data_IF_972783569732
#
_entry.id   IF_972783569732
#
_cell.length_a   1.000
_cell.length_b   1.000
_cell.length_c   1.000
_cell.angle_alpha   90.00
_cell.angle_beta   90.00
_cell.angle_gamma   90.00
#
_symmetry.space_group_name_H-M   'P 1'
#
loop_
_entity.id
_entity.type
_entity.pdbx_description
1 polymer ?
#
# COMPACT_ATOMS: atom_id res chain seq x y z
N UNK A 1 -14.90 20.14 22.55
CA UNK A 1 -13.32 20.00 22.62
C UNK A 1 -12.56 19.92 22.15
N UNK A 2 -12.07 21.30 22.28
CA UNK A 2 -11.04 22.00 20.73
C UNK A 2 -9.89 21.21 21.35
N UNK A 3 -9.70 20.67 22.52
CA UNK A 3 -8.03 20.32 22.60
C UNK A 3 -7.64 18.69 22.06
N UNK A 4 -8.55 17.69 21.64
CA UNK A 4 -8.69 16.52 21.21
C UNK A 4 -8.33 16.26 19.47
N UNK A 5 -8.48 17.64 19.15
CA UNK A 5 -8.16 17.79 17.46
C UNK A 5 -7.05 18.36 17.30
N UNK A 6 -6.13 19.01 18.23
CA UNK A 6 -4.63 19.69 17.73
C UNK A 6 -3.98 18.57 18.00
N UNK A 7 -4.24 17.48 18.76
CA UNK A 7 -3.04 15.86 18.75
C UNK A 7 -2.92 15.56 17.31
N UNK A 8 -3.78 15.17 16.21
CA UNK A 8 -4.31 14.44 15.38
C UNK A 8 -3.75 15.49 14.11
N UNK A 9 -4.15 16.65 13.40
CA UNK A 9 -3.96 17.51 12.33
C UNK A 9 -2.66 17.82 12.96
N UNK A 10 -1.25 17.52 13.84
CA UNK A 10 0.16 17.89 13.75
C UNK A 10 0.89 16.81 12.96
N UNK A 11 0.39 15.37 13.15
CA UNK A 11 1.42 14.17 12.69
C UNK A 11 1.55 13.58 11.14
N UNK A 12 0.45 14.52 9.98
CA UNK A 12 0.55 14.47 8.60
C UNK A 12 -0.19 15.93 8.11
N UNK A 13 0.58 16.43 6.80
CA UNK A 13 0.19 17.22 6.21
C UNK A 13 -0.23 17.11 4.71
N UNK A 14 -1.61 17.33 4.33
CA UNK A 14 -2.17 16.91 3.01
C UNK A 14 -1.01 17.96 2.03
N UNK A 15 -0.43 17.44 0.88
CA UNK A 15 -0.17 18.59 -0.03
C UNK A 15 -0.97 19.22 -0.72
N UNK A 16 -0.91 20.68 -0.69
CA UNK A 16 -1.76 21.76 -0.69
C UNK A 16 -2.19 21.92 -2.48
N UNK A 17 -1.81 20.79 -3.26
CA UNK A 17 -2.30 20.61 -4.45
C UNK A 17 -2.69 19.42 -5.10
N UNK A 18 -3.53 19.15 -3.39
CA UNK A 18 -4.09 17.56 -3.88
C UNK A 18 -5.70 17.86 -4.32
N UNK A 19 -6.02 16.95 -5.25
CA UNK A 19 -5.36 15.64 -5.50
C UNK A 19 -4.20 16.06 -6.66
N UNK A 20 -2.95 16.08 -6.51
CA UNK A 20 -2.07 15.63 -7.33
C UNK A 20 -2.17 14.96 -9.15
N UNK A 21 -2.84 14.02 -8.70
CA UNK A 21 -3.63 13.45 -10.03
C UNK A 21 -4.88 13.10 -10.11
N UNK A 22 -5.40 13.67 -11.36
CA UNK A 22 -6.95 14.00 -11.00
C UNK A 22 -7.65 12.71 -12.33
N UNK A 23 -8.78 12.81 -11.90
CA UNK A 23 -9.44 11.85 -13.63
C UNK A 23 -9.09 12.59 -14.76
N UNK A 24 -8.91 11.47 -15.53
CA UNK A 24 -8.82 11.50 -16.95
C UNK A 24 -7.57 12.37 -17.48
N UNK A 25 -6.29 12.29 -16.52
CA UNK A 25 -5.24 12.84 -16.75
C UNK A 25 -4.47 11.48 -18.07
N UNK A 26 -5.11 10.21 -17.83
CA UNK A 26 -4.42 9.40 -18.79
C UNK A 26 -5.64 8.88 -20.03
N UNK A 27 -5.24 9.54 -21.24
CA UNK A 27 -6.26 9.01 -22.46
C UNK A 27 -7.68 8.14 -22.17
N UNK A 28 -7.14 6.82 -21.79
CA UNK A 28 -8.16 5.70 -21.50
C UNK A 28 -8.75 5.59 -20.07
N UNK A 29 -8.37 6.59 -19.20
CA UNK A 29 -8.45 6.55 -17.76
C UNK A 29 -10.10 7.27 -17.38
N UNK A 30 -10.77 6.74 -16.62
CA UNK A 30 -11.85 7.14 -15.54
C UNK A 30 -11.49 7.54 -14.38
N UNK A 31 -10.55 6.71 -13.77
CA UNK A 31 -9.18 7.08 -12.25
C UNK A 31 -8.35 6.55 -12.31
N UNK A 32 -7.34 7.26 -11.87
CA UNK A 32 -6.04 6.79 -11.36
C UNK A 32 -6.28 6.69 -10.15
N UNK A 33 -5.60 5.92 -9.02
CA UNK A 33 -5.69 5.65 -8.07
C UNK A 33 -4.65 4.59 -7.51
N UNK A 34 -4.37 4.63 -5.97
CA UNK A 34 -3.80 3.23 -5.65
C UNK A 34 -2.31 3.14 -6.48
N UNK A 35 -1.61 4.13 -6.50
CA UNK A 35 -0.18 4.11 -7.36
C UNK A 35 0.87 4.15 -6.71
N UNK A 36 1.90 3.21 -6.79
CA UNK A 36 3.19 2.99 -6.57
C UNK A 36 4.35 3.87 -6.94
N UNK A 37 5.34 4.57 -6.40
CA UNK A 37 5.86 6.00 -6.76
C UNK A 37 7.56 4.89 -6.14
N UNK A 38 8.90 5.46 -6.85
CA UNK A 38 9.80 4.89 -6.46
C UNK A 38 11.05 6.53 -7.07
N UNK A 39 11.88 6.30 -6.21
CA UNK A 39 13.04 7.28 -7.30
C UNK A 39 13.73 6.36 -8.28
N UNK A 40 13.69 7.02 -9.43
CA UNK A 40 14.41 6.58 -10.41
C UNK A 40 15.64 8.16 -10.98
N UNK A 41 16.38 7.07 -11.76
CA UNK A 41 17.40 7.98 -11.89
C UNK A 41 17.36 9.40 -11.11
N UNK A 42 17.57 10.49 -12.20
CA UNK A 42 17.40 12.15 -11.46
C UNK A 42 15.59 12.69 -11.12
N UNK A 43 14.94 11.89 -11.02
CA UNK A 43 13.30 12.38 -10.93
C UNK A 43 12.81 10.52 -10.26
N UNK A 44 11.29 10.42 -10.39
CA UNK A 44 10.38 9.42 -9.83
C UNK A 44 10.13 8.64 -11.01
N UNK A 45 9.43 7.61 -10.76
CA UNK A 45 8.80 6.58 -11.87
C UNK A 45 7.67 6.04 -10.90
N UNK A 46 6.76 5.70 -11.16
CA UNK A 46 5.39 5.01 -10.98
C UNK A 46 4.95 4.19 -11.81
N UNK A 47 4.54 3.27 -10.82
CA UNK A 47 3.68 2.38 -11.54
C UNK A 47 2.11 2.37 -11.36
N UNK A 48 1.07 2.88 -11.97
CA UNK A 48 -0.25 3.80 -11.71
C UNK A 48 -1.18 2.55 -11.94
N UNK A 49 -2.16 2.36 -11.08
CA UNK A 49 -3.54 1.66 -11.34
C UNK A 49 -4.69 2.80 -12.59
N UNK A 50 -5.28 1.98 -13.32
CA UNK A 50 -5.20 3.21 -14.25
C UNK A 50 -6.76 2.37 -14.62
N UNK A 51 -8.01 2.87 -14.04
CA UNK A 51 -9.53 1.93 -14.60
C UNK A 51 -9.64 2.77 -15.17
N UNK A 52 -10.71 2.60 -16.45
CA UNK A 52 -11.22 3.17 -17.87
C UNK A 52 -12.54 2.92 -17.45
N UNK A 53 -13.33 3.62 -18.29
CA UNK A 53 -14.66 3.86 -18.78
C UNK A 53 -15.45 2.45 -18.68
N UNK A 54 -14.80 1.27 -18.93
CA UNK A 54 -15.36 0.52 -19.34
C UNK A 54 -15.12 -0.18 -18.24
N UNK A 55 -14.87 0.33 -17.02
CA UNK A 55 -14.46 -0.54 -15.70
C UNK A 55 -13.43 -1.66 -16.16
N UNK A 56 -11.84 -1.18 -16.77
CA UNK A 56 -11.37 -2.29 -16.95
C UNK A 56 -9.88 -1.80 -16.10
N UNK A 57 -9.33 -2.83 -15.47
CA UNK A 57 -8.53 -2.50 -14.67
C UNK A 57 -6.92 -2.90 -14.93
N UNK A 58 -6.17 -1.61 -15.40
CA UNK A 58 -4.70 -2.09 -15.48
C UNK A 58 -4.02 -0.94 -14.96
N UNK A 59 -2.36 -1.36 -14.89
CA UNK A 59 -1.51 -0.52 -14.63
C UNK A 59 -0.11 -0.21 -15.89
N UNK A 60 0.11 0.94 -14.70
CA UNK A 60 0.41 2.11 -16.23
C UNK A 60 2.10 2.54 -15.63
N UNK A 61 2.82 2.61 -16.64
CA UNK A 61 4.24 3.43 -15.70
C UNK A 61 3.99 5.12 -16.34
N UNK A 62 4.49 5.59 -15.35
CA UNK A 62 4.26 7.26 -15.41
C UNK A 62 5.36 7.81 -15.05
N UNK A 63 6.05 8.90 -15.41
CA UNK A 63 7.30 9.97 -14.91
C UNK A 63 7.02 11.01 -14.25
N UNK A 64 7.91 11.31 -13.51
CA UNK A 64 7.87 12.53 -12.55
C UNK A 64 9.45 13.43 -12.50
N UNK A 65 9.80 14.58 -12.33
CA UNK A 65 10.65 14.99 -11.98
C UNK A 65 10.45 15.65 -10.65
N UNK A 66 9.37 15.93 -9.83
CA UNK A 66 9.28 16.49 -8.82
C UNK A 66 8.61 15.64 -7.96
N UNK A 67 7.69 14.66 -8.19
CA UNK A 67 6.67 13.84 -7.89
C UNK A 67 5.57 14.29 -7.44
N UNK A 68 5.32 15.02 -8.01
CA UNK A 68 3.65 15.88 -8.26
C UNK A 68 2.85 15.62 -10.16
N UNK A 69 3.73 16.60 -10.41
CA UNK A 69 3.07 16.41 -11.86
C UNK A 69 3.62 14.94 -13.01
N UNK A 70 2.78 14.25 -13.03
CA UNK A 70 2.98 13.09 -13.72
C UNK A 70 2.81 13.10 -15.42
N UNK A 71 3.62 12.19 -16.04
CA UNK A 71 3.63 11.79 -17.52
C UNK A 71 3.13 10.50 -17.00
N UNK A 72 1.90 10.35 -17.54
CA UNK A 72 1.45 8.58 -17.18
C UNK A 72 1.33 8.38 -18.73
N UNK A 73 2.10 7.05 -19.17
CA UNK A 73 1.83 6.45 -20.32
C UNK A 73 0.39 6.26 -20.60
N UNK A 74 0.47 5.88 -22.24
CA UNK A 74 -1.29 5.68 -23.23
C UNK A 74 -1.04 4.32 -23.00
N UNK A 75 -0.24 3.50 -22.52
CA UNK A 75 -0.61 1.75 -22.83
C UNK A 75 0.19 1.07 -21.72
N UNK A 76 -0.95 -0.07 -21.18
CA UNK A 76 -0.54 -0.09 -20.26
C UNK A 76 1.02 -1.33 -20.27
N UNK A 77 1.41 -1.33 -18.88
CA UNK A 77 2.55 -2.64 -18.74
C UNK A 77 2.19 -3.92 -19.41
N UNK A 78 3.43 -3.86 -20.56
CA UNK A 78 3.51 -5.63 -21.30
C UNK A 78 4.40 -6.23 -20.59
N UNK A 79 3.92 -7.04 -20.24
CA UNK A 79 4.53 -8.42 -19.26
C UNK A 79 5.33 -9.73 -20.65
N UNK A 80 6.16 -9.95 -19.97
CA UNK A 80 7.39 -11.07 -20.20
C UNK A 80 7.55 -12.05 -19.60
N UNK A 81 8.35 -13.28 -20.28
CA UNK A 81 9.12 -13.87 -19.50
C UNK A 81 8.25 -15.40 -19.04
N UNK A 82 7.01 -15.00 -18.04
CA UNK A 82 6.23 -16.34 -17.48
C UNK A 82 5.49 -17.09 -18.93
N UNK A 83 5.08 -18.25 -18.56
CA UNK A 83 3.90 -18.88 -19.83
C UNK A 83 2.79 -18.22 -20.00
N UNK A 84 2.09 -18.33 -21.02
CA UNK A 84 1.17 -17.88 -21.57
C UNK A 84 -0.28 -17.54 -20.41
N UNK A 85 -0.42 -19.03 -20.06
CA UNK A 85 -1.16 -19.14 -18.40
C UNK A 85 -1.19 -17.79 -17.40
N UNK A 86 -0.09 -18.02 -17.09
CA UNK A 86 0.03 -16.87 -16.17
C UNK A 86 0.08 -15.49 -16.81
N UNK A 87 0.77 -15.34 -17.56
CA UNK A 87 0.39 -13.91 -18.51
C UNK A 87 -1.17 -13.31 -18.93
N UNK A 88 -1.68 -14.26 -19.19
CA UNK A 88 -2.95 -14.09 -19.17
C UNK A 88 -4.06 -13.30 -18.09
N UNK A 89 -5.01 -12.77 -18.15
CA UNK A 89 -5.02 -11.87 -17.03
C UNK A 89 -6.61 -11.73 -16.68
N UNK A 90 -7.39 -11.58 -15.85
CA UNK A 90 -8.86 -11.20 -16.26
C UNK A 90 -8.31 -9.40 -15.87
N UNK A 91 -7.78 -9.17 -14.73
CA UNK A 91 -7.52 -7.31 -14.69
C UNK A 91 -6.15 -7.12 -13.82
N UNK A 92 -5.68 -5.85 -13.64
CA UNK A 92 -4.73 -5.82 -12.58
C UNK A 92 -4.66 -4.52 -12.24
N UNK A 93 -4.40 -4.32 -10.78
CA UNK A 93 -4.60 -3.36 -9.71
C UNK A 93 -4.02 -3.11 -8.71
N UNK A 94 -3.97 -1.87 -8.21
CA UNK A 94 -2.94 -2.39 -6.60
C UNK A 94 -1.24 -2.18 -6.90
N UNK A 95 -0.75 -1.52 -7.83
CA UNK A 95 0.39 -2.08 -7.66
C UNK A 95 1.30 -1.44 -6.63
N UNK A 96 2.09 -1.94 -5.86
CA UNK A 96 3.58 -1.49 -5.22
C UNK A 96 4.78 -2.14 -6.09
N UNK A 97 5.89 -1.00 -5.78
CA UNK A 97 7.08 -1.34 -6.34
C UNK A 97 8.39 -0.89 -4.97
N UNK A 98 9.23 -2.40 -4.94
CA UNK A 98 9.95 -2.90 -4.23
C UNK A 98 11.48 -2.29 -4.68
N UNK A 99 12.10 -1.77 -4.39
CA UNK A 99 13.89 -1.93 -5.53
C UNK A 99 14.34 -2.68 -4.14
N UNK A 100 14.73 -3.61 -4.49
CA UNK A 100 15.89 -4.65 -3.88
C UNK A 100 17.54 -5.32 -4.75
N UNK A 101 18.70 -4.80 -4.08
CA UNK A 101 19.66 -5.19 -4.75
C UNK A 101 19.39 -4.03 -5.94
N UNK A 102 19.91 -4.57 -7.40
CA UNK A 102 20.02 -3.57 -8.39
C UNK A 102 18.67 -4.02 -9.14
N UNK A 103 17.07 -4.58 -8.54
CA UNK A 103 16.09 -5.09 -9.45
C UNK A 103 14.95 -3.99 -8.67
N UNK A 104 13.79 -3.64 -9.42
CA UNK A 104 12.15 -2.98 -9.13
C UNK A 104 11.20 -4.40 -9.18
N UNK A 105 11.19 -4.37 -7.93
CA UNK A 105 9.94 -5.72 -7.90
C UNK A 105 8.73 -4.80 -8.30
N UNK A 106 7.91 -5.20 -8.78
CA UNK A 106 6.23 -5.08 -8.84
C UNK A 106 5.39 -5.95 -8.83
N UNK A 107 4.82 -5.23 -7.44
CA UNK A 107 3.13 -6.76 -7.10
C UNK A 107 1.71 -6.05 -7.63
N UNK A 108 1.15 -6.98 -7.44
CA UNK A 108 -0.01 -6.31 -8.11
C UNK A 108 -1.43 -7.03 -7.25
N UNK A 109 -2.61 -6.48 -7.46
CA UNK A 109 -3.59 -7.85 -7.70
C UNK A 109 -3.76 -8.13 -9.10
N UNK A 110 -3.45 -9.72 -9.04
CA UNK A 110 -3.62 -10.26 -10.83
C UNK A 110 -5.30 -10.96 -10.56
N UNK A 111 -5.73 -11.14 -11.84
CA UNK A 111 -7.03 -11.75 -12.31
C UNK A 111 -6.90 -13.07 -12.31
N UNK A 112 -6.70 -13.81 -11.99
CA UNK A 112 -6.38 -15.20 -12.45
C UNK A 112 -6.82 -16.41 -11.27
N UNK A 113 -8.47 -16.89 -11.69
CA UNK A 113 -9.09 -17.62 -11.03
C UNK A 113 -9.84 -17.24 -9.96
N UNK A 114 -9.84 -15.39 -9.45
CA UNK A 114 -9.84 -15.05 -8.76
C UNK A 114 -8.67 -14.18 -8.22
N UNK A 115 -8.60 -13.18 -7.68
CA UNK A 115 -7.59 -12.47 -6.88
C UNK A 115 -5.91 -13.19 -6.54
N UNK A 116 -5.05 -12.64 -6.72
CA UNK A 116 -3.83 -13.24 -6.14
C UNK A 116 -3.09 -12.27 -6.97
N UNK A 117 -1.99 -12.53 -6.41
CA UNK A 117 -0.95 -11.27 -6.18
C UNK A 117 0.60 -11.82 -7.58
N UNK A 118 0.66 -11.04 -8.43
CA UNK A 118 1.50 -10.90 -9.66
C UNK A 118 2.41 -10.31 -9.05
N UNK A 119 3.23 -10.92 -9.58
CA UNK A 119 4.99 -10.55 -9.39
C UNK A 119 6.28 -10.35 -10.57
N UNK A 120 6.39 -8.98 -10.93
CA UNK A 120 7.31 -9.17 -11.86
C UNK A 120 8.71 -8.34 -11.55
N UNK A 121 9.56 -7.86 -12.54
CA UNK A 121 10.66 -7.49 -11.90
C UNK A 121 10.84 -6.29 -13.33
N UNK A 122 11.75 -5.14 -13.06
CA UNK A 122 12.28 -4.40 -13.96
C UNK A 122 13.84 -4.26 -13.62
N UNK A 123 14.12 -3.27 -14.58
CA UNK A 123 15.75 -2.78 -14.63
C UNK A 123 15.57 -1.22 -14.24
N UNK A 124 14.93 -0.72 -15.58
CA UNK A 124 14.25 0.62 -16.26
C UNK A 124 13.17 0.91 -16.48
N UNK A 125 12.17 0.35 -16.54
CA UNK A 125 10.75 0.40 -16.31
C UNK A 125 10.29 0.42 -17.91
N UNK A 126 10.89 0.01 -18.91
CA UNK A 126 10.56 -0.47 -20.13
C UNK A 126 10.37 -1.48 -20.39
N UNK A 127 10.82 -2.89 -19.86
CA UNK A 127 11.21 -4.43 -20.16
C UNK A 127 10.21 -4.76 -18.58
N UNK A 128 9.48 -5.40 -18.48
CA UNK A 128 8.96 -6.15 -17.15
C UNK A 128 9.08 -7.88 -17.42
N UNK A 129 9.74 -8.81 -16.63
CA UNK A 129 9.60 -10.15 -16.93
C UNK A 129 9.10 -10.58 -15.59
N UNK A 130 7.56 -11.50 -15.90
CA UNK A 130 6.93 -11.64 -14.57
C UNK A 130 7.55 -12.85 -15.03
N UNK A 131 6.96 -12.99 -13.32
CA UNK A 131 7.46 -14.13 -12.54
C UNK A 131 5.99 -14.96 -12.21
N UNK A 132 5.97 -16.45 -11.92
CA UNK A 132 5.28 -17.06 -11.07
C UNK A 132 4.19 -16.22 -10.53
N UNK A 133 3.05 -16.50 -10.25
CA UNK A 133 1.72 -15.52 -9.18
C UNK A 133 2.56 -16.29 -7.67
N UNK A 134 2.36 -15.12 -6.71
CA UNK A 134 3.44 -15.62 -5.14
C UNK A 134 2.15 -16.40 -4.80
N UNK A 135 0.43 -16.11 -4.78
CA UNK A 135 0.08 -17.63 -3.97
C UNK A 135 -1.62 -17.71 -4.90
N UNK A 136 -1.74 -18.56 -4.18
CA UNK A 136 -3.19 -18.95 -4.96
C UNK A 136 -4.23 -18.26 -4.99
N UNK A 137 -5.43 -18.03 -5.23
CA UNK A 137 -6.50 -17.29 -5.16
C UNK A 137 -7.36 -17.47 -3.77
N UNK A 138 -7.58 -16.89 -3.40
CA UNK A 138 -7.90 -15.22 -3.26
C UNK A 138 -6.90 -14.65 -2.31
N UNK A 139 -5.92 -13.96 -2.50
CA UNK A 139 -5.39 -13.40 -1.69
C UNK A 139 -5.14 -11.72 -2.24
N UNK A 140 -4.18 -10.88 -1.80
CA UNK A 140 -4.85 -9.24 -2.35
C UNK A 140 -3.98 -8.59 -1.46
N UNK A 141 -3.12 -7.46 -1.58
CA UNK A 141 -2.08 -6.11 -0.82
C UNK A 141 -0.65 -7.32 -0.76
N UNK A 142 -0.17 -7.75 -1.79
CA UNK A 142 1.17 -8.33 -1.85
C UNK A 142 2.07 -6.76 -1.90
N UNK A 143 3.17 -6.91 -0.40
CA UNK A 143 3.98 -5.77 -0.16
C UNK A 143 5.02 -6.47 0.12
N UNK A 144 6.42 -6.39 -0.57
CA UNK A 144 7.55 -6.63 -0.23
C UNK A 144 8.35 -5.99 0.49
N UNK A 145 9.31 -6.76 1.66
CA UNK A 145 10.25 -6.12 2.30
C UNK A 145 11.57 -5.52 1.09
N UNK A 146 12.45 -4.59 1.07
CA UNK A 146 12.94 -4.02 0.58
C UNK A 146 14.53 -4.29 0.89
N UNK A 147 14.75 -5.15 1.30
CA UNK A 147 15.72 -6.03 1.26
C UNK A 147 15.50 -7.45 1.82
N UNK A 148 16.51 -9.00 1.67
CA UNK A 148 16.58 -10.28 2.31
C UNK A 148 16.48 -9.83 3.97
N UNK A 149 15.36 -10.87 4.59
CA UNK A 149 15.77 -10.78 5.64
C UNK A 149 16.11 -12.22 6.17
N UNK A 150 16.77 -12.74 6.84
CA UNK A 150 17.94 -14.01 7.18
C UNK A 150 17.65 -14.77 5.82
N UNK A 151 18.66 -13.89 4.92
CA UNK A 151 18.29 -14.66 3.69
C UNK A 151 16.77 -15.00 2.47
N UNK A 152 16.01 -14.93 3.40
CA UNK A 152 14.95 -14.60 2.48
C UNK A 152 14.39 -13.09 1.55
N UNK A 153 13.93 -13.19 0.66
CA UNK A 153 12.48 -12.47 0.71
C UNK A 153 11.42 -12.49 1.32
N UNK A 154 10.60 -11.56 1.76
CA UNK A 154 9.80 -11.11 2.63
C UNK A 154 8.46 -10.78 2.15
N UNK A 155 7.13 -11.40 1.65
CA UNK A 155 6.28 -10.53 1.36
C UNK A 155 4.94 -10.78 2.67
N UNK A 156 4.31 -9.23 2.51
CA UNK A 156 2.89 -9.41 3.49
C UNK A 156 1.95 -9.48 2.18
N UNK A 157 0.75 -10.01 2.67
CA UNK A 157 -0.13 -10.62 1.62
C UNK A 157 -1.47 -10.62 2.99
N UNK A 158 -2.63 -10.51 2.54
CA UNK A 158 -4.07 -10.23 2.91
C UNK A 158 -4.77 -11.38 2.30
N UNK A 159 -4.82 -13.01 2.65
CA UNK A 159 -5.63 -13.93 2.07
C UNK A 159 -7.55 -13.68 2.58
N UNK A 160 -8.37 -12.89 1.64
CA UNK A 160 -9.53 -12.75 1.74
C UNK A 160 -10.09 -13.55 0.64
N UNK A 161 -11.37 -14.30 1.44
CA UNK A 161 -12.70 -14.60 1.03
C UNK A 161 -14.04 -13.97 0.36
N UNK A 162 -14.49 -14.30 -0.20
CA UNK A 162 -15.93 -13.96 -0.58
C UNK A 162 -17.41 -14.63 0.14
N UNK A 163 -16.88 -15.44 0.88
CA UNK A 163 -18.09 -16.64 1.54
C UNK A 163 -17.93 -16.21 3.18
N UNK A 164 -17.92 -17.66 3.82
CA UNK A 164 -18.38 -18.10 4.88
C UNK A 164 -17.54 -17.45 6.18
N UNK A 165 -15.58 -17.10 5.59
CA UNK A 165 -15.01 -16.78 6.65
C UNK A 165 -14.26 -15.51 6.47
N UNK A 166 -14.40 -14.31 6.41
CA UNK A 166 -14.10 -12.95 5.56
C UNK A 166 -12.86 -13.34 6.56
N UNK A 167 -11.61 -13.27 5.35
CA UNK A 167 -10.40 -13.19 6.31
C UNK A 167 -9.89 -11.56 6.32
N UNK A 168 -9.25 -11.13 6.97
CA UNK A 168 -8.90 -9.39 7.40
C UNK A 168 -7.65 -8.90 7.69
N UNK A 169 -6.58 -10.53 7.99
CA UNK A 169 -5.59 -10.71 8.85
C UNK A 169 -4.55 -10.20 7.55
N UNK A 170 -3.45 -9.73 8.01
CA UNK A 170 -2.08 -9.51 7.39
C UNK A 170 -1.00 -10.76 7.85
N UNK A 171 -0.59 -11.66 7.10
CA UNK A 171 0.38 -12.86 6.78
C UNK A 171 1.53 -12.04 6.22
N UNK A 172 2.90 -12.52 6.72
CA UNK A 172 4.28 -12.50 6.27
C UNK A 172 4.32 -14.09 5.75
N UNK A 173 5.03 -14.07 4.20
CA UNK A 173 5.39 -15.05 3.91
C UNK A 173 7.06 -14.99 3.07
N UNK A 174 7.41 -15.96 2.85
CA UNK A 174 9.02 -16.44 2.65
C UNK A 174 9.33 -17.13 1.21
N UNK A 175 10.56 -16.12 0.51
CA UNK A 175 10.90 -17.13 -0.61
C UNK A 175 12.45 -16.79 -0.70
N UNK A 176 13.16 -17.83 -1.37
CA UNK A 176 14.48 -17.92 -1.41
C UNK A 176 14.75 -17.03 -3.02
N UNK A 177 14.04 -17.10 -4.24
CA UNK A 177 13.69 -17.32 -5.21
C UNK A 177 12.55 -15.96 -6.31
N UNK A 178 11.90 -15.97 -5.04
CA UNK A 178 10.68 -14.95 -5.35
C UNK A 178 9.45 -15.71 -6.14
N UNK A 179 9.44 -16.55 -6.18
CA UNK A 179 9.01 -17.63 -7.06
C UNK A 179 7.96 -18.96 -6.45
N UNK A 180 9.01 -19.12 -5.29
CA UNK A 180 8.47 -20.53 -4.36
C UNK A 180 8.07 -19.40 -3.27
N UNK A 181 6.91 -19.15 -2.61
CA UNK A 181 6.79 -18.74 -1.51
C UNK A 181 6.33 -19.97 -0.46
N UNK A 182 6.48 -19.90 0.83
CA UNK A 182 6.19 -20.40 1.84
C UNK A 182 6.20 -19.93 3.54
N UNK A 183 6.64 -20.98 4.39
CA UNK A 183 6.92 -20.75 5.38
C UNK A 183 5.47 -19.27 6.03
N UNK A 184 4.35 -19.09 5.76
CA UNK A 184 3.35 -18.26 6.37
C UNK A 184 2.89 -17.96 7.36
N UNK A 185 3.39 -16.87 7.90
CA UNK A 185 3.20 -16.28 9.66
C UNK A 185 2.02 -15.64 9.28
N UNK A 186 0.98 -15.53 10.53
CA UNK A 186 0.21 -14.48 10.52
C UNK A 186 0.70 -13.13 11.86
N UNK A 187 0.69 -12.00 10.81
CA UNK A 187 1.41 -11.03 11.12
C UNK A 187 0.14 -10.07 12.43
N UNK A 188 -0.79 -9.73 12.32
CA UNK A 188 -1.30 -8.91 12.23
C UNK A 188 -3.26 -9.18 12.26
N UNK A 189 -4.14 -8.74 13.18
CA UNK A 189 -5.57 -9.07 12.69
C UNK A 189 -6.15 -7.91 13.34
N UNK A 190 -7.30 -7.80 12.48
CA UNK A 190 -8.25 -6.53 12.91
C UNK A 190 -8.47 -6.46 14.61
N UNK A 191 -9.06 -5.35 14.73
CA UNK A 191 -9.44 -5.42 16.08
C UNK A 191 -10.94 -6.08 16.14
N UNK A 192 -10.87 -7.16 16.97
CA UNK A 192 -12.29 -8.12 16.99
C UNK A 192 -12.53 -7.85 18.26
N UNK A 193 -14.06 -7.74 18.03
CA UNK A 193 -14.80 -7.61 19.04
C UNK A 193 -15.16 -6.16 19.56
N UNK A 194 -14.76 -5.62 18.68
CA UNK A 194 -15.27 -3.90 18.80
C UNK A 194 -15.92 -3.62 17.52
N UNK A 195 -17.01 -3.52 17.23
CA UNK A 195 -17.56 -3.43 15.79
C UNK A 195 -17.22 -1.49 15.71
N UNK A 196 -17.25 -0.48 16.50
CA UNK A 196 -16.61 0.59 16.82
C UNK A 196 -15.22 0.77 16.49
N UNK A 197 -14.47 -0.62 16.06
CA UNK A 197 -12.85 0.48 16.32
C UNK A 197 -12.63 0.07 14.55
N UNK A 198 -11.82 1.64 13.92
CA UNK A 198 -11.75 2.02 12.85
C UNK A 198 -11.06 0.87 11.96
N UNK A 199 -10.40 -0.12 12.25
CA UNK A 199 -10.06 -1.47 12.07
C UNK A 199 -10.24 -2.97 12.07
N UNK A 200 -11.60 -2.94 12.28
CA UNK A 200 -12.16 -4.11 12.77
C UNK A 200 -13.26 -5.18 12.08
N UNK A 201 -12.99 -4.46 10.44
CA UNK A 201 -13.33 -5.32 9.14
C UNK A 201 -12.67 -6.15 8.55
N UNK A 202 -11.32 -5.64 8.49
CA UNK A 202 -9.83 -5.94 7.86
C UNK A 202 -9.30 -4.85 7.59
N UNK A 203 -7.82 -5.39 7.57
CA UNK A 203 -6.60 -3.98 7.59
C UNK A 203 -5.43 -4.86 6.04
N UNK A 204 -4.62 -3.99 5.45
CA UNK A 204 -3.83 -4.85 4.76
C UNK A 204 -2.75 -3.77 4.64
N UNK A 205 -1.58 -4.41 4.16
CA UNK A 205 -0.37 -3.44 3.98
C UNK A 205 -0.72 -2.70 2.73
N UNK A 206 -0.11 -1.43 3.29
CA UNK A 206 0.29 -0.35 2.59
C UNK A 206 1.04 0.08 1.45
N UNK A 207 2.21 0.77 2.08
CA UNK A 207 3.69 0.86 0.99
C UNK A 207 4.82 0.06 1.85
N UNK A 208 6.07 -0.19 1.00
CA UNK A 208 7.01 -1.17 1.53
C UNK A 208 7.68 -0.49 2.85
N UNK A 209 7.26 -1.33 3.96
CA UNK A 209 8.10 -0.76 5.02
C UNK A 209 9.51 -0.18 5.09
N UNK A 210 9.24 0.84 5.89
CA UNK A 210 10.36 1.75 6.07
C UNK A 210 11.08 1.04 7.00
N UNK A 211 12.53 1.08 6.99
CA UNK A 211 13.70 0.44 7.48
C UNK A 211 13.98 1.49 9.28
N UNK A 212 14.48 1.52 10.01
CA UNK A 212 14.24 2.06 10.98
C UNK A 212 15.11 1.45 11.98
N UNK A 213 16.31 1.89 12.85
CA UNK A 213 16.75 1.30 13.82
C UNK A 213 15.97 1.04 14.75
N UNK A 214 14.49 0.96 15.09
CA UNK A 214 14.05 0.30 16.21
C UNK A 214 12.99 -1.06 15.53
N UNK A 215 13.03 -0.99 13.73
CA UNK A 215 12.55 -2.27 13.39
C UNK A 215 12.13 -2.16 11.96
N UNK A 216 10.30 -2.46 11.33
CA UNK A 216 10.07 -1.97 10.21
C UNK A 216 8.99 -0.81 10.68
N UNK A 217 8.72 0.18 10.09
CA UNK A 217 7.48 1.31 10.03
C UNK A 217 6.86 0.91 9.22
N UNK A 218 5.45 0.02 9.20
CA UNK A 218 4.55 -0.13 8.40
C UNK A 218 3.35 1.13 8.30
N UNK A 219 2.89 1.45 7.53
CA UNK A 219 1.90 2.22 7.01
C UNK A 219 0.60 1.16 6.75
N UNK A 220 -0.26 0.79 7.21
CA UNK A 220 -1.34 0.03 6.62
C UNK A 220 -2.82 0.76 6.68
N UNK A 221 -3.84 0.38 6.28
CA UNK A 221 -4.73 0.80 5.83
C UNK A 221 -5.68 -0.74 6.67
N UNK A 222 -6.65 0.41 7.46
CA UNK A 222 -7.91 -0.20 8.37
C UNK A 222 -8.81 -0.12 8.07
N UNK A 223 -10.29 -0.83 7.74
CA UNK A 223 -11.32 -0.56 6.87
C UNK A 223 -12.20 -0.82 8.22
N UNK A 224 -12.92 -0.17 8.24
CA UNK A 224 -14.67 -0.16 9.15
C UNK A 224 -16.03 -0.39 8.17
N UNK A 225 -16.70 -1.20 8.28
CA UNK A 225 -18.32 -1.19 7.34
C UNK A 225 -19.19 -0.23 8.48
N UNK A 226 -19.67 0.58 7.94
CA UNK A 226 -20.66 1.68 8.26
C UNK A 226 -22.35 1.33 7.29
N UNK A 227 -23.20 1.46 7.72
CA UNK A 227 -24.39 1.94 7.09
C UNK A 227 -24.54 2.59 5.68
N UNK A 228 -23.17 2.95 5.23
CA UNK A 228 -22.70 4.03 3.88
C UNK A 228 -21.77 3.65 3.37
N UNK A 229 -21.82 1.98 3.39
CA UNK A 229 -20.55 1.42 2.98
C UNK A 229 -19.18 1.32 4.04
N UNK A 230 -17.99 0.67 3.19
CA UNK A 230 -16.92 1.15 3.89
C UNK A 230 -15.99 2.20 3.71
N UNK A 231 -15.50 2.30 4.88
CA UNK A 231 -14.55 3.65 5.46
C UNK A 231 -13.24 3.29 5.77
N UNK A 232 -11.89 3.44 4.37
CA UNK A 232 -11.02 3.39 5.05
C UNK A 232 -10.13 4.24 5.32
N UNK A 233 -9.12 4.14 6.26
CA UNK A 233 -8.34 4.50 7.09
C UNK A 233 -6.80 4.10 7.43
N UNK A 234 -5.64 4.73 7.69
CA UNK A 234 -4.47 4.76 7.76
C UNK A 234 -3.85 4.52 9.41
N UNK A 235 -3.08 3.26 9.69
CA UNK A 235 -2.72 3.19 10.62
C UNK A 235 -1.15 2.74 10.49
N UNK A 236 -0.08 2.99 11.70
CA UNK A 236 0.86 2.41 11.72
C UNK A 236 1.46 1.67 12.40
N UNK A 237 2.21 0.63 12.13
CA UNK A 237 2.93 -0.41 13.26
C UNK A 237 4.51 -0.90 13.00
N UNK A 238 5.48 -1.15 13.92
CA UNK A 238 6.34 -1.25 14.45
C UNK A 238 6.69 -2.41 14.44
N UNK A 239 7.49 -3.22 13.29
CA UNK A 239 7.77 -4.85 13.44
C UNK A 239 9.15 -4.77 14.30
N UNK A 240 9.39 -6.50 14.20
CA UNK A 240 10.61 -6.77 14.54
C UNK A 240 11.41 -6.63 13.20
N UNK A 241 12.61 -6.26 13.63
CA UNK A 241 13.59 -6.34 12.52
C UNK A 241 14.22 -7.54 11.63
N UNK A 242 14.29 -8.76 12.49
CA UNK A 242 14.47 -10.25 11.68
C UNK A 242 13.52 -10.90 11.77
N UNK A 243 12.10 -10.60 12.71
CA UNK A 243 10.84 -11.78 12.09
C UNK A 243 9.53 -10.49 12.13
N UNK A 244 9.82 -10.28 11.20
CA UNK A 244 8.94 -8.92 10.79
C UNK A 244 6.95 -9.54 10.87
N UNK A 245 7.03 -10.86 11.29
CA UNK A 245 5.91 -11.15 11.95
C UNK A 245 5.64 -10.87 13.18
N UNK A 246 6.43 -10.45 14.08
CA UNK A 246 6.49 -9.87 15.15
C UNK A 246 5.77 -8.21 15.49
N UNK A 247 4.63 -8.08 15.84
CA UNK A 247 4.25 -6.45 15.82
C UNK A 247 4.30 -6.14 17.01
N UNK A 248 6.09 -4.87 17.20
CA UNK A 248 6.20 -4.59 18.64
C UNK A 248 4.82 -3.45 19.03
N UNK A 249 4.56 -2.56 18.32
CA UNK A 249 3.64 -1.61 18.35
C UNK A 249 3.23 -1.52 17.44
N UNK A 250 1.92 -1.27 17.69
CA UNK A 250 0.85 -0.88 17.00
C UNK A 250 -0.36 0.40 17.01
N UNK A 251 -0.60 0.95 16.15
CA UNK A 251 -1.52 2.56 16.59
C UNK A 251 -3.04 2.27 17.42
N UNK A 252 -3.35 2.67 18.18
CA UNK A 252 -4.76 2.47 18.48
C UNK A 252 -5.68 3.12 17.93
N UNK A 253 -5.32 4.79 17.17
CA UNK A 253 -5.98 5.15 16.81
C UNK A 253 -5.55 5.51 14.89
N UNK A 254 -6.42 5.96 14.16
CA UNK A 254 -5.37 6.44 13.07
C UNK A 254 -4.59 7.35 12.99
N UNK A 255 -3.82 7.56 11.80
CA UNK A 255 -2.79 8.83 11.52
C UNK A 255 -3.89 9.06 10.86
N UNK A 256 -4.82 8.92 9.55
CA UNK A 256 -4.92 9.80 8.28
C UNK A 256 -6.56 8.95 8.28
N UNK A 257 -7.61 9.92 8.36
CA UNK A 257 -9.05 9.29 7.61
C UNK A 257 -9.12 10.23 6.30
N UNK A 258 -10.74 9.61 5.60
CA UNK A 258 -11.34 10.71 4.54
C UNK A 258 -11.48 11.87 5.43
N UNK A 259 -11.49 13.21 4.95
CA UNK A 259 -11.60 14.22 5.17
C UNK A 259 -11.95 15.34 4.57
N UNK A 260 -11.16 15.78 2.62
CA UNK A 260 -11.38 16.76 2.37
C UNK A 260 -12.42 15.97 0.97
N UNK A 261 -13.31 16.80 0.10
CA UNK A 261 -14.13 16.40 -0.82
C UNK A 261 -13.45 15.13 -1.92
N UNK A 262 -11.90 15.07 -2.36
CA UNK A 262 -11.81 14.20 -3.03
C UNK A 262 -11.18 12.91 -2.30
N UNK A 263 -11.41 12.61 -0.96
CA UNK A 263 -11.56 11.38 0.31
C UNK A 263 -12.68 11.15 0.15
N UNK A 264 -13.46 11.82 0.13
CA UNK A 264 -14.80 11.58 0.73
C UNK A 264 -15.95 11.00 -0.38
N UNK A 265 -15.46 11.34 -1.50
CA UNK A 265 -16.63 11.84 -2.74
C UNK A 265 -16.00 10.83 -4.20
N UNK A 266 -16.40 9.59 -4.94
CA UNK A 266 -15.57 9.23 -6.16
C UNK A 266 -16.44 7.98 -5.96
N UNK A 267 -15.83 6.56 -7.34
CA UNK A 267 -15.82 5.65 -7.59
C UNK A 267 -16.47 4.77 -6.10
N UNK A 268 -15.77 4.82 -4.99
CA UNK A 268 -16.08 4.31 -3.69
C UNK A 268 -15.70 5.38 -2.32
N UNK A 269 -16.60 5.87 -1.79
CA UNK A 269 -16.56 6.85 -0.92
C UNK A 269 -15.91 6.80 0.09
N UNK A 270 -15.32 7.71 1.42
CA UNK A 270 -14.62 7.04 2.61
C UNK A 270 -12.92 6.34 2.07
N UNK A 271 -12.43 6.78 1.28
CA UNK A 271 -11.44 6.03 0.92
C UNK A 271 -10.08 6.80 1.23
N UNK A 272 -8.80 6.65 2.02
CA UNK A 272 -7.62 6.97 1.62
C UNK A 272 -6.85 5.88 1.89
N UNK A 273 -6.17 5.76 1.33
CA UNK A 273 -5.42 4.28 0.67
C UNK A 273 -4.13 4.32 0.75
N UNK A 274 -2.72 3.87 1.43
CA UNK A 274 -1.44 3.72 1.10
C UNK A 274 -0.94 3.32 0.14
N UNK A 275 -0.22 3.81 -0.63
CA UNK A 275 0.22 3.08 -1.70
C UNK A 275 1.75 3.06 -2.08
N UNK A 276 2.41 4.09 -1.33
CA UNK A 276 3.89 4.40 -1.50
C UNK A 276 4.29 5.78 -0.83
N UNK A 277 5.36 5.23 -0.21
CA UNK A 277 6.10 6.27 0.55
C UNK A 277 7.38 6.45 0.03
N UNK A 278 7.90 7.98 0.41
CA UNK A 278 9.25 8.43 -0.01
C UNK A 278 9.57 8.39 1.40
N UNK A 279 11.06 7.85 1.60
CA UNK A 279 11.48 8.25 3.02
C UNK A 279 13.32 9.16 2.71
N UNK A 280 13.51 9.82 3.51
CA UNK A 280 14.85 10.73 3.44
C UNK A 280 15.29 10.22 5.04
N UNK A 281 15.92 9.44 5.05
CA UNK A 281 16.50 8.68 6.40
C UNK A 281 17.19 10.18 7.13
N UNK A 282 18.11 11.27 6.39
CA UNK A 282 18.62 12.27 6.91
C UNK A 282 17.55 13.20 7.87
N UNK A 283 16.33 13.07 7.02
CA UNK A 283 15.66 14.17 7.72
C UNK A 283 14.68 13.57 8.76
N UNK A 284 14.66 12.22 8.51
CA UNK A 284 12.93 11.59 8.99
C UNK A 284 12.13 11.45 8.33
N UNK A 285 11.68 12.65 7.24
CA UNK A 285 10.79 12.98 6.28
C UNK A 285 10.20 11.37 5.70
N UNK A 286 8.45 11.27 5.71
CA UNK A 286 8.23 10.54 4.93
C UNK A 286 7.14 11.36 3.97
N UNK A 287 7.33 11.08 2.62
CA UNK A 287 5.84 11.44 1.78
C UNK A 287 5.02 9.95 2.12
N UNK A 288 4.08 10.46 1.89
CA UNK A 288 2.69 9.26 1.46
C UNK A 288 2.07 9.50 0.36
N UNK A 289 2.12 8.49 -1.19
CA UNK A 289 1.30 8.50 -2.25
C UNK A 289 -0.02 7.92 -1.52
N UNK A 290 -1.34 8.08 -1.91
CA UNK A 290 -2.59 7.36 -1.56
C UNK A 290 -3.76 7.58 -2.50
N UNK A 291 -4.44 6.61 -2.61
CA UNK A 291 -5.86 6.79 -3.27
C UNK A 291 -6.41 7.24 -2.54
N UNK A 292 -7.52 8.39 -3.52
CA UNK A 292 -8.25 8.87 -2.80
C UNK A 292 -10.02 8.33 -2.90
N UNK A 293 -10.44 8.04 -2.32
CA UNK A 293 -11.82 7.65 -2.89
C UNK A 293 -12.17 6.82 -4.27
N UNK A 294 -11.16 5.88 -4.64
CA UNK A 294 -10.57 5.04 -5.54
C UNK A 294 -10.75 5.53 -6.76
N UNK A 295 -10.65 6.96 -6.75
CA UNK A 295 -11.11 8.42 -7.92
C UNK A 295 -9.80 8.48 -8.67
N UNK A 296 -8.65 9.31 -7.43
CA UNK A 296 -7.69 10.03 -8.02
C UNK A 296 -6.57 9.56 -6.72
N UNK A 297 -5.60 10.33 -7.24
CA UNK A 297 -4.53 10.30 -6.26
C UNK A 297 -3.85 11.37 -5.12
N UNK A 298 -3.71 11.25 -3.92
CA UNK A 298 -3.39 12.52 -3.39
C UNK A 298 -1.64 12.26 -2.76
N UNK A 299 -1.55 12.67 -1.94
CA UNK A 299 0.07 13.03 -1.69
C UNK A 299 -0.05 13.53 -0.12
N UNK A 300 0.56 13.08 0.93
CA UNK A 300 0.36 13.73 2.27
C UNK A 300 2.04 13.72 2.96
N UNK A 301 2.81 14.45 3.79
CA UNK A 301 3.92 14.17 4.40
C UNK A 301 3.40 14.30 6.09
N UNK A 302 4.58 12.98 6.54
CA UNK A 302 4.62 12.93 7.60
C UNK A 302 6.29 12.86 8.08
N UNK A 303 6.71 12.68 9.24
CA UNK A 303 8.05 11.99 9.72
C UNK A 303 7.87 10.42 10.43
N UNK A 304 9.33 10.02 10.41
CA UNK A 304 9.38 8.81 11.18
C UNK A 304 9.12 9.17 12.91
N UNK A 305 9.49 10.26 13.60
CA UNK A 305 9.41 10.65 14.88
C UNK A 305 7.42 11.27 14.63
N UNK A 306 7.51 12.00 14.39
CA UNK A 306 5.72 12.24 14.42
C UNK A 306 4.72 11.23 14.62
N UNK A 307 5.29 9.73 14.08
CA UNK A 307 4.23 8.84 13.89
C UNK A 307 4.78 8.01 14.71
N UNK A 308 6.06 7.46 15.13
CA UNK A 308 6.66 7.17 16.32
C UNK A 308 6.56 7.22 17.43
N UNK A 309 6.74 8.41 17.83
CA UNK A 309 6.42 9.16 19.04
C UNK A 309 4.68 9.39 19.56
N UNK A 310 4.31 10.05 18.92
CA UNK A 310 3.04 10.31 19.39
C UNK A 310 1.67 8.77 19.36
N UNK A 311 2.16 7.90 18.59
CA UNK A 311 1.41 6.91 17.80
C UNK A 311 1.52 5.63 18.50
N UNK A 312 2.53 5.53 18.89
CA UNK A 312 3.12 3.89 19.13
C UNK A 312 3.98 4.37 20.56
N UNK A 313 4.45 5.29 21.08
CA UNK A 313 4.98 5.33 22.41
C UNK A 313 4.08 5.91 23.40
N UNK A 314 3.32 7.03 23.12
CA UNK A 314 2.05 7.72 23.89
C UNK A 314 1.43 7.08 25.09
N UNK A 315 1.57 5.21 24.62
CA UNK A 315 0.65 4.28 25.60
C UNK A 315 1.40 3.43 26.21
N UNK A 316 3.18 3.78 26.52
CA UNK A 316 3.39 3.47 27.48
C UNK A 316 3.65 3.84 28.53
N UNK A 317 3.35 5.05 28.45
CA UNK A 317 3.27 6.09 30.01
C UNK A 317 1.69 5.90 30.87
N UNK A 318 0.78 5.78 30.31
CA UNK A 318 -0.51 5.19 30.90
C UNK A 318 -0.72 3.87 31.45
N UNK A 319 0.50 2.82 30.84
CA UNK A 319 0.32 1.05 32.07
C UNK A 319 0.75 1.65 33.39
N UNK A 320 1.66 2.62 33.42
CA UNK A 320 2.46 2.91 34.99
C UNK A 320 1.52 3.69 35.75
N UNK A 321 0.42 4.16 35.56
CA UNK A 321 -0.15 4.86 36.38
C UNK A 321 -1.48 4.16 36.71
#
# INVERSE_FOLDING_TARGET
>A
DLRMSRGLGDVYKRQDQNPIIGRYEQKRSNSIFNSAVVPFEDGYVGVFRCDSRSISMDIFVGRSKDGIHWEIEDEPIKFEGADEEILTREYRYDPRVCKIDDKYYVTWCNGYHGPTIGVAYTYDFKKFVQLENAFLPFNRNGVLFPRKINGYYMMMSRPSDNGHTPFGDIFVSQSKDMEFWGRHRHMMSPVRGDESAWQCTKIGAGPVPIETDEGWLLIYHGVITTCNGYVYRMGCALLDIDEPWKVKYRTKDYIMAPLTQYECMGDVPNVVFPCATLSDAATGRITIYYGCADTVTGMAFTTVDAVSYTHLRAHETCADL
#
